data_IF_731698587611
#
_entry.id   IF_731698587611
#
_cell.length_a   1.000
_cell.length_b   1.000
_cell.length_c   1.000
_cell.angle_alpha   90.00
_cell.angle_beta   90.00
_cell.angle_gamma   90.00
#
_symmetry.space_group_name_H-M   'P 1'
#
loop_
_entity.id
_entity.type
_entity.pdbx_description
1 polymer ?
#
# COMPACT_ATOMS: atom_id res chain seq x y z
N UNK A 1 4.19 -6.52 -2.84
CA UNK A 1 4.95 -6.10 -1.23
C UNK A 1 5.03 -7.28 -0.06
N UNK A 2 4.29 -8.07 -0.03
CA UNK A 2 4.15 -9.38 0.92
C UNK A 2 5.39 -10.19 0.71
N UNK A 3 5.38 -10.50 -0.87
CA UNK A 3 6.67 -11.57 -1.39
C UNK A 3 7.72 -10.69 -1.56
N UNK A 4 7.62 -9.57 -1.51
CA UNK A 4 9.26 -8.76 -1.21
C UNK A 4 9.97 -8.92 -0.05
N UNK A 5 9.14 -8.48 1.41
CA UNK A 5 9.69 -8.77 2.46
C UNK A 5 10.02 -10.45 2.66
N UNK A 6 9.27 -11.72 2.10
CA UNK A 6 9.58 -12.87 2.17
C UNK A 6 10.76 -13.65 1.48
N UNK A 7 11.54 -12.73 0.49
CA UNK A 7 12.60 -12.58 -0.69
C UNK A 7 14.07 -12.30 0.29
N UNK A 8 13.47 -10.99 1.10
CA UNK A 8 14.23 -10.27 1.95
C UNK A 8 14.98 -11.46 2.82
N UNK A 9 13.88 -12.01 3.82
CA UNK A 9 13.99 -12.69 4.84
C UNK A 9 14.50 -14.14 4.63
N UNK A 10 14.50 -14.37 3.36
CA UNK A 10 15.27 -15.54 2.49
C UNK A 10 16.25 -15.16 1.84
N UNK A 11 16.99 -14.32 1.61
CA UNK A 11 18.15 -13.54 1.35
C UNK A 11 18.97 -13.68 2.75
N UNK A 12 18.83 -13.18 3.75
CA UNK A 12 19.41 -12.91 4.39
C UNK A 12 19.86 -14.08 5.37
N UNK A 13 18.94 -14.70 5.44
CA UNK A 13 19.17 -16.44 6.29
C UNK A 13 19.50 -17.56 5.06
N UNK A 14 19.53 -17.08 3.85
CA UNK A 14 20.04 -18.26 3.00
C UNK A 14 19.20 -19.26 3.19
N UNK A 15 17.99 -19.36 3.18
CA UNK A 15 16.87 -20.39 3.30
C UNK A 15 17.07 -20.94 1.88
N UNK A 16 16.26 -22.31 1.42
CA UNK A 16 15.99 -22.45 0.20
C UNK A 16 14.49 -22.40 0.17
N UNK A 17 13.46 -21.94 0.96
CA UNK A 17 12.47 -21.81 0.45
C UNK A 17 12.04 -19.99 1.51
N UNK A 18 10.82 -19.88 0.78
CA UNK A 18 10.17 -18.33 1.64
C UNK A 18 9.31 -18.86 2.58
N UNK A 19 9.61 -17.88 3.76
CA UNK A 19 9.34 -17.96 5.12
C UNK A 19 7.76 -17.66 4.76
N UNK A 20 6.77 -17.91 4.59
CA UNK A 20 5.29 -17.72 4.84
C UNK A 20 4.70 -16.90 6.27
N UNK A 21 5.97 -16.90 7.23
CA UNK A 21 5.44 -15.83 8.43
C UNK A 21 5.66 -14.67 8.28
N UNK A 22 6.75 -14.17 6.97
CA UNK A 22 6.71 -12.70 6.79
C UNK A 22 5.29 -12.39 5.56
N UNK A 23 4.47 -13.40 4.73
CA UNK A 23 3.83 -13.12 4.34
C UNK A 23 2.19 -12.58 5.09
N UNK A 24 2.11 -13.30 6.02
CA UNK A 24 1.37 -13.40 7.51
C UNK A 24 1.69 -11.95 8.35
N UNK A 25 2.49 -12.08 8.50
CA UNK A 25 3.27 -10.76 9.19
C UNK A 25 2.46 -9.50 8.54
N UNK A 26 3.06 -9.11 7.41
CA UNK A 26 2.82 -8.42 6.35
C UNK A 26 0.96 -7.81 6.29
N UNK A 27 0.20 -9.57 6.15
CA UNK A 27 -1.30 -9.58 5.93
C UNK A 27 -2.33 -8.42 7.18
N UNK A 28 -1.76 -8.70 8.64
CA UNK A 28 -2.03 -8.17 9.56
C UNK A 28 -2.31 -6.72 9.91
N UNK A 29 -0.94 -5.89 8.84
CA UNK A 29 -0.59 -4.80 9.02
C UNK A 29 -0.83 -4.02 7.45
N UNK A 30 -2.24 -4.69 7.15
CA UNK A 30 -2.41 -4.27 5.33
C UNK A 30 -2.63 -2.65 5.54
N UNK A 31 -2.03 -1.74 4.29
CA UNK A 31 -2.29 -0.34 5.17
C UNK A 31 -1.60 0.50 5.91
N UNK A 32 -0.92 -0.58 6.69
CA UNK A 32 0.20 0.43 7.58
C UNK A 32 1.34 1.20 7.00
N UNK A 33 2.04 1.81 7.68
CA UNK A 33 3.08 2.99 6.74
C UNK A 33 3.91 1.90 6.48
N UNK A 34 5.16 1.95 6.39
CA UNK A 34 6.15 1.44 5.67
C UNK A 34 7.34 1.39 7.19
N UNK A 35 7.22 1.85 7.81
CA UNK A 35 7.59 1.56 9.19
C UNK A 35 7.29 0.19 10.31
N UNK A 36 5.77 0.88 10.49
CA UNK A 36 5.21 -0.32 11.07
C UNK A 36 4.81 -1.84 10.14
N UNK A 37 5.34 -1.84 9.08
CA UNK A 37 5.59 -3.11 7.99
C UNK A 37 6.88 -3.60 8.05
N UNK A 38 7.85 -3.25 7.98
CA UNK A 38 9.19 -3.78 8.11
C UNK A 38 9.49 -3.62 10.00
N UNK A 39 8.86 -2.97 10.75
CA UNK A 39 9.29 -3.80 12.06
C UNK A 39 8.17 -5.13 12.43
N UNK A 40 7.51 -5.08 12.01
CA UNK A 40 6.35 -6.50 12.27
C UNK A 40 7.47 -7.54 12.07
N UNK A 41 7.28 -7.50 10.56
CA UNK A 41 7.98 -8.58 10.02
C UNK A 41 9.06 -8.89 10.93
N UNK A 42 10.16 -7.53 10.92
CA UNK A 42 11.19 -8.26 11.68
C UNK A 42 10.86 -9.01 12.84
N UNK A 43 10.28 -8.57 14.07
CA UNK A 43 9.91 -8.65 15.15
C UNK A 43 9.50 -10.14 14.92
N UNK A 44 8.43 -10.46 13.74
CA UNK A 44 7.97 -11.90 13.40
C UNK A 44 8.77 -12.89 13.40
N UNK A 45 9.54 -12.91 12.60
CA UNK A 45 10.86 -13.40 12.26
C UNK A 45 12.20 -13.45 12.88
N UNK A 46 12.26 -12.58 13.69
CA UNK A 46 13.55 -12.51 14.57
C UNK A 46 14.72 -12.01 14.00
N UNK A 47 14.74 -11.00 13.18
CA UNK A 47 15.58 -10.50 11.85
C UNK A 47 16.29 -9.68 12.52
N UNK A 48 16.69 -8.84 14.07
CA UNK A 48 17.23 -8.14 14.43
C UNK A 48 18.86 -8.41 14.31
N UNK A 49 19.31 -9.34 14.71
CA UNK A 49 20.85 -10.16 14.56
C UNK A 49 21.34 -9.93 13.43
N UNK A 50 20.66 -10.26 12.33
CA UNK A 50 21.01 -10.57 11.03
C UNK A 50 21.37 -8.89 10.01
N UNK A 51 20.13 -7.96 10.66
CA UNK A 51 20.29 -6.66 10.16
C UNK A 51 20.76 -5.69 10.62
N UNK A 52 20.99 -5.99 12.02
CA UNK A 52 21.89 -4.76 12.45
C UNK A 52 23.66 -4.45 12.07
N UNK A 53 24.29 -5.61 11.55
CA UNK A 53 25.06 -5.19 11.38
C UNK A 53 25.41 -4.40 9.88
N UNK A 54 24.31 -4.96 9.38
CA UNK A 54 23.57 -4.12 7.82
C UNK A 54 23.52 -2.66 7.98
N UNK A 55 23.66 -2.67 8.56
CA UNK A 55 23.02 -0.92 8.89
C UNK A 55 24.05 0.31 8.47
N UNK A 56 25.65 0.13 9.00
CA UNK A 56 26.04 1.14 8.44
C UNK A 56 26.27 0.58 6.58
N UNK A 57 26.13 -0.64 6.63
CA UNK A 57 26.07 -0.86 4.51
C UNK A 57 25.39 -0.02 4.27
N UNK A 58 23.64 0.12 4.37
CA UNK A 58 22.77 0.59 4.34
C UNK A 58 22.97 2.32 4.53
N UNK A 59 23.81 3.02 5.09
CA UNK A 59 23.62 3.95 5.71
C UNK A 59 22.29 4.19 6.59
N UNK A 60 21.88 4.00 7.49
CA UNK A 60 20.78 4.13 8.62
C UNK A 60 20.61 3.61 9.78
N UNK A 61 20.02 3.80 10.63
CA UNK A 61 20.38 3.81 12.41
C UNK A 61 19.81 2.71 12.88
N UNK A 62 18.27 2.02 12.26
CA UNK A 62 17.83 1.18 12.84
C UNK A 62 17.78 -0.27 11.73
N UNK A 63 17.33 -1.25 12.39
CA UNK A 63 17.71 -2.93 11.42
C UNK A 63 16.41 -3.07 10.98
N UNK A 64 15.34 -2.12 11.11
CA UNK A 64 14.05 -2.16 9.85
C UNK A 64 14.01 -1.26 8.96
N UNK A 65 15.02 -0.41 8.72
CA UNK A 65 15.42 0.53 7.64
C UNK A 65 16.08 -0.55 6.75
N UNK A 66 17.01 -0.85 7.39
CA UNK A 66 17.63 -1.89 6.44
C UNK A 66 16.78 -2.38 5.62
N UNK A 67 15.87 -4.00 6.50
CA UNK A 67 14.93 -4.65 5.60
C UNK A 67 13.76 -4.04 4.73
N UNK A 68 13.77 -2.65 5.11
CA UNK A 68 12.99 -1.29 4.84
C UNK A 68 13.54 -1.25 3.01
N UNK A 69 14.61 -1.16 3.48
CA UNK A 69 15.56 -1.19 1.73
C UNK A 69 15.61 -2.11 1.14
N UNK A 70 16.21 -3.33 1.69
CA UNK A 70 16.05 -4.31 0.63
C UNK A 70 14.78 -4.95 0.17
N UNK A 71 13.83 -4.52 1.11
CA UNK A 71 12.16 -5.23 0.37
C UNK A 71 12.03 -4.35 -0.95
N UNK A 72 12.16 -3.03 -0.81
CA UNK A 72 12.37 -1.81 -1.82
C UNK A 72 12.95 -2.23 -2.97
N UNK A 73 14.37 -2.69 -2.89
CA UNK A 73 15.08 -2.63 -4.10
C UNK A 73 14.37 -4.28 -4.78
N UNK A 74 14.05 -5.00 -4.21
CA UNK A 74 13.24 -6.11 -4.64
C UNK A 74 12.24 -6.13 -4.83
N UNK A 75 11.38 -5.46 -4.59
CA UNK A 75 9.85 -4.65 -4.95
C UNK A 75 10.20 -4.10 -6.34
N UNK A 76 10.98 -3.05 -6.79
CA UNK A 76 11.37 -2.20 -7.81
C UNK A 76 11.82 -3.46 -8.64
N UNK A 77 12.99 -4.42 -8.60
CA UNK A 77 13.35 -5.20 -9.55
C UNK A 77 11.87 -6.37 -9.89
N UNK A 78 11.32 -6.56 -8.66
CA UNK A 78 10.12 -7.29 -9.56
C UNK A 78 9.26 -6.74 -10.32
N UNK A 79 8.66 -5.65 -10.36
CA UNK A 79 8.17 -4.69 -11.15
C UNK A 79 8.56 -3.69 -12.12
N UNK A 80 9.95 -3.93 -12.36
CA UNK A 80 10.49 -3.23 -13.33
C UNK A 80 9.87 -3.43 -14.37
N UNK A 81 9.29 -4.85 -15.15
CA UNK A 81 8.77 -5.01 -16.34
C UNK A 81 7.37 -4.89 -16.23
N UNK A 82 6.94 -3.88 -16.74
CA UNK A 82 5.54 -3.19 -16.72
C UNK A 82 4.33 -3.94 -16.80
N UNK A 83 4.86 -5.05 -17.89
CA UNK A 83 3.98 -6.15 -17.97
C UNK A 83 3.62 -6.86 -16.66
N UNK A 84 4.68 -6.99 -15.40
CA UNK A 84 3.92 -7.83 -14.16
C UNK A 84 3.32 -7.07 -13.81
N UNK A 85 3.38 -5.48 -14.04
CA UNK A 85 1.87 -4.83 -13.44
C UNK A 85 0.97 -4.74 -14.00
N UNK A 86 1.01 -5.03 -15.25
CA UNK A 86 -0.56 -5.54 -16.15
C UNK A 86 -0.92 -6.66 -16.10
N UNK A 87 -0.47 -7.52 -15.89
CA UNK A 87 -0.68 -9.29 -15.25
C UNK A 87 -1.37 -9.25 -13.83
N UNK A 88 -0.82 -8.26 -13.22
CA UNK A 88 -1.65 -7.93 -12.00
C UNK A 88 -2.59 -7.20 -11.72
N UNK A 89 -3.04 -6.28 -12.55
CA UNK A 89 -4.36 -5.71 -12.56
C UNK A 89 -5.68 -6.31 -12.01
N UNK A 90 -6.25 -5.04 -11.45
CA UNK A 90 -7.19 -5.22 -10.77
C UNK A 90 -8.35 -4.74 -12.15
N UNK A 91 -8.37 -5.57 -13.59
CA UNK A 91 -9.62 -5.17 -14.28
C UNK A 91 -11.08 -4.24 -14.27
N UNK A 92 -12.13 -4.55 -13.14
CA UNK A 92 -13.00 -4.45 -12.59
C UNK A 92 -13.12 -3.31 -11.85
N UNK A 93 -11.85 -2.71 -10.89
CA UNK A 93 -11.67 -1.70 -10.56
C UNK A 93 -11.19 -0.35 -11.30
N UNK A 94 -10.29 -0.99 -12.52
CA UNK A 94 -9.95 0.16 -14.11
C UNK A 94 -11.23 0.26 -14.50
N UNK A 95 -11.95 -0.47 -14.85
CA UNK A 95 -13.32 -0.36 -15.82
C UNK A 95 -14.11 0.46 -14.74
N UNK A 96 -14.13 0.49 -13.71
CA UNK A 96 -15.48 1.71 -12.57
C UNK A 96 -14.91 2.94 -12.20
N UNK A 97 -13.50 2.77 -12.45
CA UNK A 97 -12.45 4.36 -12.80
C UNK A 97 -12.82 4.95 -13.74
N UNK A 98 -13.18 3.85 -15.16
CA UNK A 98 -13.00 4.60 -16.32
C UNK A 98 -14.64 5.06 -16.54
N UNK A 99 -15.24 4.70 -15.57
CA UNK A 99 -16.62 5.20 -15.76
C UNK A 99 -16.91 6.11 -15.19
N UNK A 100 -16.77 6.33 -13.97
CA UNK A 100 -17.07 7.13 -12.95
C UNK A 100 -16.31 8.30 -13.69
N UNK A 101 -15.12 8.57 -14.31
CA UNK A 101 -14.63 9.73 -15.59
C UNK A 101 -15.20 10.09 -16.49
N UNK A 102 -16.17 9.41 -17.46
CA UNK A 102 -16.98 9.29 -18.06
C UNK A 102 -18.35 9.58 -18.07
N UNK A 103 -18.72 9.52 -16.87
CA UNK A 103 -20.07 10.01 -16.21
C UNK A 103 -19.42 11.17 -15.24
N UNK A 104 -18.80 12.06 -15.41
CA UNK A 104 -18.23 13.18 -14.87
C UNK A 104 -17.72 12.81 -13.28
N UNK A 105 -17.52 12.51 -12.57
CA UNK A 105 -17.02 12.44 -11.47
C UNK A 105 -15.40 13.00 -11.37
N UNK A 106 -15.15 13.29 -10.09
CA UNK A 106 -13.95 13.80 -9.93
C UNK A 106 -13.38 12.94 -9.49
N UNK A 107 -12.10 12.31 -9.76
CA UNK A 107 -11.50 11.16 -9.32
C UNK A 107 -9.97 11.64 -8.62
N UNK A 108 -9.49 10.68 -7.68
CA UNK A 108 -8.11 10.96 -6.96
C UNK A 108 -7.91 9.47 -6.57
N UNK A 109 -6.54 9.61 -6.59
CA UNK A 109 -5.69 7.97 -6.11
C UNK A 109 -5.35 8.75 -4.92
N UNK A 110 -5.53 7.89 -3.39
CA UNK A 110 -5.53 7.91 -2.21
C UNK A 110 -4.43 7.08 -1.64
N UNK A 111 -3.17 7.03 -1.76
CA UNK A 111 -2.60 5.76 -1.63
C UNK A 111 -1.17 6.39 -0.24
N UNK A 112 -0.72 4.65 0.51
CA UNK A 112 0.34 4.81 1.49
C UNK A 112 1.70 4.50 0.79
N UNK A 113 1.71 4.11 -0.76
CA UNK A 113 2.96 4.24 -1.83
C UNK A 113 3.37 5.48 -1.49
N UNK A 114 4.62 5.73 -1.83
CA UNK A 114 5.66 6.99 -2.30
C UNK A 114 5.14 6.81 -3.74
N UNK A 115 5.80 8.00 -4.10
CA UNK A 115 4.91 8.65 -5.35
C UNK A 115 5.90 8.24 -6.43
N UNK A 116 6.86 7.86 -6.48
CA UNK A 116 7.85 7.16 -7.60
C UNK A 116 7.15 5.87 -7.86
N UNK A 117 7.31 5.09 -6.47
CA UNK A 117 6.01 3.66 -6.91
C UNK A 117 4.43 3.97 -7.38
N UNK A 118 4.02 4.87 -6.70
CA UNK A 118 2.16 5.14 -7.31
C UNK A 118 2.52 5.20 -8.98
N UNK A 119 3.06 6.54 -9.23
CA UNK A 119 3.19 7.09 -10.54
C UNK A 119 3.75 5.96 -11.77
N UNK A 120 5.05 5.16 -11.10
CA UNK A 120 5.41 4.12 -11.92
C UNK A 120 4.06 2.84 -12.29
N UNK A 121 3.04 2.73 -10.85
CA UNK A 121 1.85 2.02 -11.51
C UNK A 121 1.15 3.10 -12.73
N UNK A 122 0.64 3.75 -12.04
CA UNK A 122 -0.44 4.79 -12.58
C UNK A 122 0.32 4.32 -14.44
N UNK A 123 1.64 5.15 -14.65
CA UNK A 123 1.75 4.87 -15.77
C UNK A 123 2.20 3.60 -16.82
N UNK A 124 2.53 2.73 -15.87
CA UNK A 124 2.55 1.39 -16.58
C UNK A 124 1.15 0.53 -16.92
N UNK A 125 -0.01 1.27 -16.32
CA UNK A 125 -1.65 0.64 -16.51
C UNK A 125 -2.08 1.76 -17.43
N UNK A 126 -1.31 2.95 -17.70
CA UNK A 126 -2.48 4.46 -18.41
C UNK A 126 -3.27 4.83 -17.51
N UNK A 127 -3.04 4.97 -16.37
CA UNK A 127 -4.20 5.31 -15.44
C UNK A 127 -4.59 6.93 -14.97
N UNK A 128 -2.77 7.62 -15.09
CA UNK A 128 -2.85 8.71 -15.05
C UNK A 128 -3.97 9.77 -15.22
N UNK A 129 -4.18 9.71 -16.73
CA UNK A 129 -5.38 9.98 -17.67
C UNK A 129 -6.61 10.42 -17.11
N UNK A 130 -6.97 9.28 -16.29
CA UNK A 130 -8.30 9.15 -15.47
C UNK A 130 -8.37 9.68 -14.09
N UNK A 131 -7.34 10.17 -13.49
CA UNK A 131 -7.29 10.98 -11.84
C UNK A 131 -7.05 12.53 -12.17
N UNK A 132 -7.92 13.31 -11.46
CA UNK A 132 -7.76 14.47 -11.35
C UNK A 132 -6.52 15.10 -10.39
N UNK A 133 -6.66 14.13 -9.64
CA UNK A 133 -5.74 14.12 -8.30
C UNK A 133 -4.64 12.58 -7.81
N UNK A 134 -3.21 12.94 -6.90
CA UNK A 134 -2.63 11.50 -7.07
C UNK A 134 -2.08 12.38 -5.10
N UNK A 135 -2.55 11.52 -4.75
CA UNK A 135 -2.38 11.79 -2.79
C UNK A 135 -1.34 10.58 -2.88
N UNK A 136 -0.13 10.77 -2.29
CA UNK A 136 0.90 9.26 -1.65
C UNK A 136 0.81 9.69 -0.29
N UNK A 137 1.88 8.82 0.30
CA UNK A 137 2.40 9.07 1.71
C UNK A 137 2.92 10.39 1.94
N UNK A 138 3.51 11.02 1.26
CA UNK A 138 4.69 11.81 0.67
C UNK A 138 3.57 13.13 1.32
N UNK A 139 2.26 13.11 0.95
CA UNK A 139 1.20 14.44 0.81
C UNK A 139 0.96 14.58 2.21
N UNK A 140 0.72 13.64 3.09
CA UNK A 140 0.27 13.59 4.95
C UNK A 140 0.93 13.49 6.03
N UNK A 141 0.61 13.72 7.02
CA UNK A 141 1.90 14.18 8.16
C UNK A 141 1.27 12.42 8.83
N UNK A 142 -0.14 11.70 9.12
CA UNK A 142 -0.30 11.02 9.34
C UNK A 142 -0.96 9.92 8.60
N UNK A 143 -0.84 8.45 8.21
CA UNK A 143 -0.77 8.04 7.65
C UNK A 143 -2.00 6.81 8.25
N UNK A 144 -2.94 5.95 6.86
CA UNK A 144 -4.07 5.55 7.52
C UNK A 144 -3.74 4.64 8.76
N UNK A 145 -4.38 4.70 9.52
CA UNK A 145 -6.60 4.73 9.15
C UNK A 145 -6.81 6.25 9.60
N UNK A 146 -5.79 7.50 10.25
CA UNK A 146 -5.62 8.60 10.26
C UNK A 146 -6.35 8.79 8.65
N UNK A 147 -7.84 9.94 8.54
CA UNK A 147 -8.76 10.67 7.68
C UNK A 147 -8.19 11.69 6.58
N UNK A 148 -6.64 12.13 6.95
CA UNK A 148 -6.19 13.02 6.55
C UNK A 148 -5.65 12.76 4.60
N UNK A 149 -5.39 11.63 4.55
CA UNK A 149 -5.61 11.67 3.28
C UNK A 149 -6.70 11.81 2.24
N UNK A 150 -7.63 11.45 2.60
CA UNK A 150 -9.17 11.80 2.44
C UNK A 150 -9.45 12.59 2.24
N UNK A 151 -9.29 13.73 3.80
CA UNK A 151 -9.98 14.90 3.47
C UNK A 151 -8.79 15.88 2.70
N UNK A 152 -7.82 15.56 2.55
CA UNK A 152 -7.02 16.57 1.88
C UNK A 152 -7.50 15.93 0.09
N UNK A 153 -7.90 14.58 -0.28
CA UNK A 153 -7.97 14.47 -1.62
C UNK A 153 -9.74 15.10 -2.06
N UNK A 154 -10.80 15.27 -1.25
CA UNK A 154 -11.93 15.89 -1.07
C UNK A 154 -11.67 17.57 -1.29
N UNK A 155 -10.73 17.93 -0.31
CA UNK A 155 -10.31 19.64 -0.34
C UNK A 155 -9.95 19.75 -1.92
N UNK A 156 -9.02 19.08 -2.27
CA UNK A 156 -8.34 19.17 -3.97
C UNK A 156 -9.51 19.30 -4.60
N UNK A 157 -10.33 18.13 -5.11
CA UNK A 157 -11.33 17.42 -5.92
C UNK A 157 -12.25 18.93 -5.32
N UNK A 158 -12.25 19.47 -4.66
CA UNK A 158 -13.12 20.89 -4.35
C UNK A 158 -14.83 20.22 -3.80
N UNK A 159 -14.59 18.69 -3.67
CA UNK A 159 -16.12 18.30 -3.21
C UNK A 159 -15.99 18.15 -1.82
N UNK A 160 -17.45 18.16 -1.61
CA UNK A 160 -17.58 17.82 0.10
C UNK A 160 -17.77 16.05 0.43
N UNK A 161 -16.83 15.72 1.74
CA UNK A 161 -16.41 14.46 2.05
C UNK A 161 -17.78 13.63 1.52
N UNK A 162 -18.83 14.07 2.09
CA UNK A 162 -20.12 13.26 2.48
C UNK A 162 -20.30 12.92 0.95
N UNK A 163 -20.31 13.54 -0.35
CA UNK A 163 -20.60 13.08 -1.18
C UNK A 163 -19.22 12.36 -2.08
N UNK A 164 -18.51 11.94 -1.57
CA UNK A 164 -17.30 11.22 -1.66
C UNK A 164 -17.75 9.74 -1.68
N UNK A 165 -17.07 9.08 -2.71
CA UNK A 165 -17.27 7.47 -2.38
C UNK A 165 -16.23 7.01 -2.35
N UNK A 166 -15.11 6.08 -1.54
CA UNK A 166 -14.02 5.46 -1.55
C UNK A 166 -14.06 4.28 -1.92
N UNK A 167 -13.38 3.47 -2.61
CA UNK A 167 -13.22 1.85 -3.00
C UNK A 167 -11.80 1.73 -2.39
N UNK A 168 -11.76 0.52 -1.35
CA UNK A 168 -10.65 0.44 -0.76
C UNK A 168 -10.61 -1.11 -0.54
N UNK A 169 -9.27 -1.74 -0.35
CA UNK A 169 -9.04 -2.79 0.04
C UNK A 169 -7.80 -3.70 1.39
N UNK A 170 -7.97 -2.38 2.10
CA UNK A 170 -7.47 -2.44 3.61
C UNK A 170 -8.26 -1.63 4.62
N UNK A 171 -8.50 -3.42 5.69
CA UNK A 171 -8.92 -2.41 7.17
C UNK A 171 -8.47 -1.17 7.76
N UNK A 172 -6.99 -0.84 7.00
CA UNK A 172 -6.56 0.75 7.42
C UNK A 172 -7.18 1.67 6.60
N UNK A 173 -7.49 1.65 5.51
CA UNK A 173 -8.39 2.65 4.36
C UNK A 173 -9.76 2.59 4.98
N UNK A 174 -10.32 1.50 4.79
CA UNK A 174 -12.16 1.52 4.90
C UNK A 174 -11.89 2.34 6.50
N UNK A 175 -11.49 2.19 7.61
CA UNK A 175 -11.43 2.99 8.59
C UNK A 175 -10.83 4.34 8.40
N UNK A 176 -10.03 4.85 7.91
CA UNK A 176 -9.59 6.02 7.38
C UNK A 176 -10.66 7.14 6.39
N UNK A 177 -11.35 6.11 5.54
CA UNK A 177 -12.96 6.15 4.70
C UNK A 177 -13.81 7.03 5.16
N UNK A 178 -14.18 6.26 5.90
CA UNK A 178 -15.28 6.04 7.52
C UNK A 178 -15.06 7.65 8.29
N UNK A 179 -13.52 7.45 8.63
CA UNK A 179 -13.17 8.72 9.92
C UNK A 179 -13.52 9.89 8.88
N UNK A 180 -12.79 9.85 7.52
CA UNK A 180 -13.34 11.55 6.82
C UNK A 180 -14.52 11.43 6.43
N UNK A 181 -15.61 10.56 6.74
CA UNK A 181 -16.98 10.99 6.56
C UNK A 181 -17.74 10.66 5.52
N UNK A 182 -16.84 10.14 4.96
CA UNK A 182 -16.99 9.55 3.83
C UNK A 182 -17.95 8.25 2.80
N UNK A 183 -18.53 7.54 2.18
CA UNK A 183 -18.76 6.45 1.85
C UNK A 183 -17.99 5.50 1.58
N UNK A 184 -17.59 4.57 1.98
CA UNK A 184 -17.12 3.36 1.68
C UNK A 184 -17.44 2.08 1.03
N UNK A 185 -16.87 1.56 0.20
CA UNK A 185 -16.96 0.56 -0.33
C UNK A 185 -15.67 -0.25 -0.27
N UNK A 186 -15.74 -1.47 0.31
CA UNK A 186 -14.29 -2.23 0.55
C UNK A 186 -14.63 -3.31 -0.56
N UNK A 187 -13.08 -3.56 -0.98
CA UNK A 187 -13.53 -4.82 -1.84
C UNK A 187 -12.16 -5.64 -1.50
N UNK A 188 -12.39 -6.69 -0.61
CA UNK A 188 -12.05 -8.27 0.00
C UNK A 188 -11.61 -9.04 -1.32
N UNK A 189 -10.27 -8.63 -0.63
CA UNK A 189 -9.60 -9.96 -1.46
C UNK A 189 -9.07 -11.19 -0.61
N UNK A 190 -8.63 -11.93 -1.13
CA UNK A 190 -8.13 -13.34 -0.42
C UNK A 190 -6.88 -12.71 0.73
N UNK A 191 -6.51 -11.92 0.21
CA UNK A 191 -5.47 -11.10 0.96
C UNK A 191 -6.24 -10.55 2.86
N UNK A 192 -6.82 -9.65 2.39
CA UNK A 192 -7.60 -8.93 3.07
C UNK A 192 -8.90 -9.01 3.79
N UNK A 193 -9.61 -9.83 3.25
CA UNK A 193 -11.29 -10.27 3.78
C UNK A 193 -11.62 -10.77 5.16
N UNK A 194 -10.60 -11.28 5.81
CA UNK A 194 -10.60 -11.47 7.17
C UNK A 194 -10.27 -10.11 8.19
N UNK A 195 -9.41 -9.16 7.81
CA UNK A 195 -9.14 -8.30 8.22
C UNK A 195 -10.69 -7.27 7.70
N UNK A 196 -10.97 -6.95 6.61
CA UNK A 196 -12.10 -6.20 6.74
C UNK A 196 -13.85 -6.73 7.16
N UNK A 197 -13.66 -8.45 7.31
CA UNK A 197 -14.80 -8.17 8.42
C UNK A 197 -14.77 -8.40 9.94
N UNK A 198 -13.17 -8.28 10.38
CA UNK A 198 -12.91 -7.72 11.75
C UNK A 198 -13.37 -5.94 12.27
N UNK A 199 -13.08 -5.53 11.05
CA UNK A 199 -12.92 -3.90 10.94
C UNK A 199 -14.46 -3.28 11.64
N UNK A 200 -15.31 -3.93 11.57
CA UNK A 200 -16.84 -3.26 11.85
C UNK A 200 -16.96 -2.48 10.98
N UNK A 201 -15.99 -2.22 9.80
CA UNK A 201 -16.58 -1.26 8.67
C UNK A 201 -17.36 -1.83 7.44
N UNK A 202 -17.55 -3.01 7.09
CA UNK A 202 -18.68 -3.44 6.40
C UNK A 202 -19.95 -4.13 7.00
#
# INVERSE_FOLDING_TARGET
KALSYAIAAQRLRNLPELDSRAIEAYREILGASREVASRRVMETLELAPELQPLTAQYGVSEPWEVLSAMRKEIYDAMVADPQVIRDNQWPHTIAFLQVARETGCRTALATMSQRDEALHVLRSLDLERYLDEVLTREDVTNPKPDPEIYLLAAEKLGVDPGDCLVIEDSPNGARAGVAAGMNVIAVATPFTASGLHSSQVV
#
